data_IF_235054604811
#
_entry.id   IF_235054604811
#
_cell.length_a   1.000
_cell.length_b   1.000
_cell.length_c   1.000
_cell.angle_alpha   90.00
_cell.angle_beta   90.00
_cell.angle_gamma   90.00
#
_symmetry.space_group_name_H-M   'P 1'
#
loop_
_entity.id
_entity.type
_entity.pdbx_description
1 polymer ?
#
# COMPACT_ATOMS: atom_id res chain seq x y z
N UNK A 1 -20.47 11.56 -12.34
CA UNK A 1 -19.23 11.10 -13.31
C UNK A 1 -18.51 10.11 -12.06
N UNK A 2 -17.96 9.43 -12.37
CA UNK A 2 -16.82 8.72 -12.16
C UNK A 2 -15.17 8.85 -12.41
N UNK A 3 -14.44 9.27 -11.79
CA UNK A 3 -13.06 9.46 -11.95
C UNK A 3 -12.27 8.44 -10.97
N UNK A 4 -11.16 7.95 -11.74
CA UNK A 4 -10.21 7.11 -11.07
C UNK A 4 -9.10 8.03 -10.00
N UNK A 5 -9.25 8.02 -9.15
CA UNK A 5 -8.69 9.02 -7.79
C UNK A 5 -7.04 8.31 -7.90
N UNK A 6 -6.72 6.75 -7.62
CA UNK A 6 -5.37 6.11 -7.46
C UNK A 6 -5.92 4.64 -7.48
N UNK A 7 -4.48 4.51 -7.99
CA UNK A 7 -3.62 3.24 -8.02
C UNK A 7 -3.04 2.60 -7.04
N UNK A 8 -3.00 2.19 -6.28
CA UNK A 8 -2.82 1.31 -4.58
C UNK A 8 -2.25 -0.07 -5.23
N UNK A 9 -0.85 -0.34 -5.39
CA UNK A 9 -0.40 -1.89 -5.18
C UNK A 9 -0.26 -1.81 -4.32
N UNK A 10 -0.66 -3.34 -4.18
CA UNK A 10 -0.46 -3.83 -2.62
C UNK A 10 0.24 -5.23 -2.74
N UNK A 11 0.98 -5.73 -1.64
CA UNK A 11 1.93 -7.15 -1.18
C UNK A 11 2.84 -7.33 -2.08
N UNK A 12 3.46 -5.87 -1.86
CA UNK A 12 4.77 -5.47 -2.67
C UNK A 12 5.93 -6.92 -1.33
N UNK A 13 6.12 -8.01 -2.70
CA UNK A 13 7.36 -8.45 -1.96
C UNK A 13 8.63 -8.50 -2.38
N UNK A 14 9.57 -8.18 -1.86
CA UNK A 14 10.33 -7.08 -2.42
C UNK A 14 11.74 -8.69 -2.57
N UNK A 15 11.15 -9.85 -2.07
CA UNK A 15 11.68 -11.36 -2.65
C UNK A 15 11.54 -11.79 -4.51
N UNK A 16 10.77 -11.33 -4.84
CA UNK A 16 10.04 -11.61 -6.01
C UNK A 16 10.23 -10.38 -7.13
N UNK A 17 11.39 -10.74 -7.98
CA UNK A 17 11.51 -9.49 -9.09
C UNK A 17 10.94 -9.18 -9.84
N UNK A 18 9.58 -9.73 -9.97
CA UNK A 18 8.94 -9.05 -11.20
C UNK A 18 7.93 -8.15 -10.37
N UNK A 19 7.72 -8.41 -9.37
CA UNK A 19 7.21 -6.75 -8.39
C UNK A 19 7.82 -5.64 -9.08
N UNK A 20 9.42 -5.39 -8.79
CA UNK A 20 10.22 -4.63 -9.32
C UNK A 20 9.86 -4.00 -10.87
N UNK A 21 9.64 -5.25 -11.81
CA UNK A 21 9.71 -4.67 -13.02
C UNK A 21 7.92 -3.65 -13.83
N UNK A 22 6.91 -4.58 -12.65
CA UNK A 22 5.62 -3.56 -12.50
C UNK A 22 5.48 -2.10 -12.14
N UNK A 23 6.02 -2.22 -11.16
CA UNK A 23 5.79 -0.56 -10.68
C UNK A 23 6.39 0.44 -11.69
N UNK A 24 7.43 0.34 -12.40
CA UNK A 24 8.09 1.37 -13.15
C UNK A 24 6.57 1.76 -14.58
N UNK A 25 6.13 -0.21 -14.81
CA UNK A 25 5.00 -0.07 -15.88
C UNK A 25 3.37 1.05 -15.61
N UNK A 26 3.31 0.41 -14.05
CA UNK A 26 2.10 1.67 -13.70
C UNK A 26 2.59 2.89 -13.46
N UNK A 27 3.56 3.46 -12.92
CA UNK A 27 3.92 4.90 -13.22
C UNK A 27 3.68 5.52 -14.52
N UNK A 28 4.29 4.85 -15.50
CA UNK A 28 4.20 5.28 -17.11
C UNK A 28 2.98 5.31 -17.31
N UNK A 29 1.72 4.30 -16.72
CA UNK A 29 0.20 4.32 -17.39
C UNK A 29 -0.62 5.16 -16.92
N UNK A 30 -0.60 5.41 -15.20
CA UNK A 30 -1.07 5.81 -14.32
C UNK A 30 -1.05 7.40 -13.48
N UNK A 31 0.89 7.59 -14.08
CA UNK A 31 1.38 8.72 -13.54
C UNK A 31 1.10 9.15 -12.38
N UNK A 32 1.20 10.32 -11.71
CA UNK A 32 0.66 10.52 -10.20
C UNK A 32 -0.71 9.73 -9.53
N UNK A 33 -1.70 8.87 -9.98
CA UNK A 33 -2.18 8.10 -9.79
C UNK A 33 -1.33 7.00 -8.70
N UNK A 34 -0.68 6.55 -9.38
CA UNK A 34 0.10 5.33 -8.75
C UNK A 34 0.52 6.06 -7.15
N UNK A 35 -0.03 4.95 -6.15
CA UNK A 35 0.65 5.09 -4.83
C UNK A 35 1.91 4.89 -4.44
N UNK A 36 2.47 5.13 -3.34
CA UNK A 36 3.90 4.02 -2.78
C UNK A 36 2.67 2.75 -2.37
N UNK A 37 3.31 1.44 -3.15
CA UNK A 37 3.20 0.08 -2.67
C UNK A 37 2.95 -0.35 -1.26
N UNK A 38 1.92 -0.49 -1.13
CA UNK A 38 1.69 -1.87 0.50
C UNK A 38 2.58 -2.58 0.08
N UNK A 39 3.60 -3.19 1.33
CA UNK A 39 4.48 -3.97 1.35
C UNK A 39 4.02 -4.85 2.05
N UNK A 40 4.34 -6.73 1.06
CA UNK A 40 3.90 -7.67 2.17
C UNK A 40 4.25 -7.78 3.32
N UNK A 41 3.57 -8.19 4.40
CA UNK A 41 3.92 -7.99 5.98
C UNK A 41 2.92 -9.02 6.77
N UNK A 42 4.02 -10.09 7.52
CA UNK A 42 2.66 -11.05 7.70
C UNK A 42 2.01 -10.73 9.23
N UNK A 43 2.33 -9.59 9.66
CA UNK A 43 1.54 -8.81 10.63
C UNK A 43 0.08 -7.98 9.87
N UNK A 44 0.46 -7.61 8.85
CA UNK A 44 -1.02 -7.35 8.20
C UNK A 44 -1.63 -8.03 7.58
N UNK A 45 -1.52 -9.32 7.72
CA UNK A 45 -1.96 -10.80 6.96
C UNK A 45 -2.74 -11.31 8.61
N UNK A 46 -1.94 -11.32 9.90
CA UNK A 46 -2.48 -11.98 11.17
C UNK A 46 -3.68 -10.62 12.08
N UNK A 47 -3.87 -9.29 11.43
CA UNK A 47 -4.49 -8.86 12.38
C UNK A 47 -5.86 -8.92 11.91
N UNK A 48 -6.33 -9.18 10.91
CA UNK A 48 -8.16 -9.63 10.94
C UNK A 48 -8.07 -10.85 11.41
N UNK A 49 -7.25 -11.91 11.56
CA UNK A 49 -7.78 -12.87 13.06
C UNK A 49 -7.52 -13.07 14.23
N UNK A 50 -7.05 -11.36 14.69
CA UNK A 50 -7.40 -10.93 15.66
C UNK A 50 -8.17 -9.80 16.14
N UNK A 51 -9.03 -9.48 14.92
CA UNK A 51 -10.40 -8.98 15.44
C UNK A 51 -9.41 -7.15 15.23
N UNK A 52 -8.64 -7.31 14.53
CA UNK A 52 -8.05 -6.05 15.11
C UNK A 52 -7.50 -5.49 13.37
N UNK A 53 -7.03 -3.88 13.32
CA UNK A 53 -6.57 -3.40 12.32
C UNK A 53 -5.18 -3.05 12.88
N UNK A 54 -4.42 -2.93 11.41
CA UNK A 54 -3.05 -2.88 11.59
C UNK A 54 -2.48 -2.00 12.52
N UNK A 55 -3.10 -1.05 12.80
CA UNK A 55 -2.33 -0.14 13.80
C UNK A 55 -2.41 -0.53 15.20
N UNK A 56 -4.06 -1.25 15.26
CA UNK A 56 -3.66 -1.66 16.66
C UNK A 56 -2.86 -2.75 17.31
N UNK A 57 -3.52 -3.76 15.72
CA UNK A 57 -2.66 -5.39 16.10
C UNK A 57 -1.24 -4.76 16.48
N UNK A 58 0.01 -3.91 15.66
CA UNK A 58 1.21 -3.90 15.38
C UNK A 58 1.34 -2.22 14.32
N UNK A 59 1.61 -0.99 15.04
CA UNK A 59 1.50 -0.42 14.46
C UNK A 59 3.61 -0.11 14.39
N UNK A 60 4.17 -0.69 14.49
CA UNK A 60 5.44 -0.63 14.18
C UNK A 60 5.55 -1.32 13.05
N UNK A 61 4.62 -2.06 12.63
CA UNK A 61 5.21 -3.21 11.26
C UNK A 61 4.90 -2.07 10.35
N UNK A 62 6.27 -2.93 9.04
CA UNK A 62 6.02 -2.27 7.93
C UNK A 62 4.52 -2.20 7.16
N UNK A 63 3.37 -2.66 7.42
CA UNK A 63 2.14 -2.60 6.88
C UNK A 63 1.69 -1.32 7.41
N UNK A 64 1.57 -1.03 8.92
CA UNK A 64 1.43 -0.14 9.71
C UNK A 64 2.22 1.37 9.02
N UNK A 65 3.75 1.50 8.86
CA UNK A 65 3.81 2.14 7.96
C UNK A 65 3.41 2.44 6.61
N UNK A 66 3.15 1.99 5.68
CA UNK A 66 2.70 1.76 4.33
C UNK A 66 1.21 2.41 4.09
N UNK A 67 0.48 2.27 5.73
CA UNK A 67 -0.73 2.54 5.45
C UNK A 67 -0.74 3.99 5.99
N UNK A 68 0.02 4.31 6.39
CA UNK A 68 0.23 5.69 7.22
C UNK A 68 0.59 6.58 6.60
N UNK A 69 1.54 6.37 5.38
CA UNK A 69 1.59 7.44 4.58
C UNK A 69 0.92 7.28 2.99
N UNK A 70 0.11 6.08 2.84
CA UNK A 70 -0.99 6.84 1.78
C UNK A 70 -2.10 7.19 2.70
N UNK A 71 -2.25 7.06 4.13
CA UNK A 71 -3.66 7.92 4.72
C UNK A 71 -2.96 9.56 4.30
N UNK A 72 -1.92 9.42 4.91
CA UNK A 72 -0.97 11.18 4.85
C UNK A 72 -1.18 11.76 3.42
N UNK A 73 -1.10 10.63 1.98
CA UNK A 73 -1.42 10.96 0.96
C UNK A 73 -2.90 11.82 0.98
N UNK A 74 -3.38 10.63 0.78
CA UNK A 74 -5.23 10.67 0.74
C UNK A 74 -5.51 11.79 1.21
N UNK A 75 -5.07 12.52 2.96
CA UNK A 75 -5.78 13.68 3.11
C UNK A 75 -4.68 14.77 2.67
N UNK A 76 -3.58 14.93 2.16
CA UNK A 76 -3.50 16.08 1.69
C UNK A 76 -3.23 16.31 0.28
N UNK A 77 -4.50 15.09 -0.49
CA UNK A 77 -4.93 15.45 -1.73
C UNK A 77 -6.72 15.22 -1.82
N UNK A 78 -7.10 15.71 -0.45
CA UNK A 78 -8.36 16.64 0.40
C UNK A 78 -8.07 17.81 -0.19
#
# INVERSE_FOLDING_TARGET
DVKLRYVLPTALDRRVKQTFEILPQLETHFGQAVCDPIRYNIRLSEAPAHGQHIFEYDAQSNGAFDYLELTKRIIGDE
#
